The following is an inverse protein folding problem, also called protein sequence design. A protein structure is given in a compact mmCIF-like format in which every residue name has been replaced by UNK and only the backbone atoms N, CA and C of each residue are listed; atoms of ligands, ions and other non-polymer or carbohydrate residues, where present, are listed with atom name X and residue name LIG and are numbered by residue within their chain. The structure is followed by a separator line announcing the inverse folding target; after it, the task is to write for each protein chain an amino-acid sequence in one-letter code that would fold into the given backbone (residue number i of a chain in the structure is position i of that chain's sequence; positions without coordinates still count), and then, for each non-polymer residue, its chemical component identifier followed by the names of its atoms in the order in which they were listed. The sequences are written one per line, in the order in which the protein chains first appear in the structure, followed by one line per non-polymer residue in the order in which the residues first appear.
data_IF_954968301077
#
_entry.id   IF_954968301077
#
_cell.length_a   1.000
_cell.length_b   1.000
_cell.length_c   1.000
_cell.angle_alpha   90.00
_cell.angle_beta   90.00
_cell.angle_gamma   90.00
#
_symmetry.space_group_name_H-M   'P 1'
#
loop_
_entity.id
_entity.type
_entity.pdbx_description
1 polymer ?
#
# COMPACT_ATOMS: atom_id res chain seq x y z
N UNK A 1 -2.29 -15.40 -9.73
CA UNK A 1 -1.79 -14.80 -9.30
C UNK A 1 -1.36 -13.46 -9.83
N UNK A 2 -0.49 -13.49 -10.90
CA UNK A 2 0.56 -12.09 -11.34
C UNK A 2 -0.73 -10.95 -12.03
N UNK A 3 -1.49 -11.71 -12.46
CA UNK A 3 -2.62 -10.63 -13.11
C UNK A 3 -3.54 -9.88 -12.40
N UNK A 4 -3.60 -10.43 -11.25
CA UNK A 4 -4.31 -9.24 -10.30
C UNK A 4 -2.95 -8.25 -9.16
N UNK A 5 -1.93 -8.51 -9.48
CA UNK A 5 -0.77 -7.87 -8.54
C UNK A 5 -0.74 -6.57 -9.25
N UNK A 6 -0.13 -6.49 -10.50
CA UNK A 6 -0.61 -4.80 -10.80
C UNK A 6 -1.50 -3.88 -10.64
N UNK A 7 -2.67 -4.43 -10.98
CA UNK A 7 -3.70 -3.60 -11.17
C UNK A 7 -4.02 -3.40 -10.00
N UNK A 8 -4.23 -4.27 -9.44
CA UNK A 8 -4.55 -4.03 -7.81
C UNK A 8 -3.57 -3.15 -6.98
N UNK A 9 -2.40 -3.29 -7.30
CA UNK A 9 -1.27 -2.74 -6.74
C UNK A 9 -1.48 -1.24 -7.14
N UNK A 10 -1.76 -0.79 -8.45
CA UNK A 10 -1.60 0.40 -8.71
C UNK A 10 -2.91 1.08 -8.21
N UNK A 11 -3.90 0.13 -8.26
CA UNK A 11 -5.24 0.71 -7.78
C UNK A 11 -5.45 1.21 -6.41
N UNK A 12 -4.19 0.29 -5.32
CA UNK A 12 -4.25 0.67 -4.17
C UNK A 12 -3.62 2.13 -4.37
N UNK A 13 -2.89 2.47 -4.34
CA UNK A 13 -1.76 4.05 -4.72
C UNK A 13 -2.81 4.63 -5.25
N UNK A 14 -3.48 4.66 -5.89
CA UNK A 14 -4.63 5.56 -6.72
C UNK A 14 -5.74 6.12 -5.74
N UNK A 15 -5.72 5.30 -5.15
CA UNK A 15 -7.14 5.41 -4.06
C UNK A 15 -6.75 5.83 -2.79
N UNK A 16 -5.26 5.13 -2.27
CA UNK A 16 -4.48 6.14 -1.17
C UNK A 16 -4.57 7.27 -1.51
N UNK A 17 -4.27 7.94 -2.48
CA UNK A 17 -4.06 9.67 -3.26
C UNK A 17 -5.52 10.19 -3.13
N UNK A 18 -6.18 9.47 -3.66
CA UNK A 18 -7.82 9.88 -2.98
C UNK A 18 -7.97 10.08 -1.67
N UNK A 19 -8.11 8.95 -1.06
CA UNK A 19 -8.00 8.87 0.53
C UNK A 19 -7.29 10.04 1.05
N UNK A 20 -5.71 10.20 1.19
CA UNK A 20 -5.57 11.20 1.59
C UNK A 20 -6.05 12.86 1.79
N UNK A 21 -6.05 13.31 0.03
CA UNK A 21 -6.94 14.29 -0.61
C UNK A 21 -8.11 14.25 -0.02
N UNK A 22 -9.22 13.89 -0.16
CA UNK A 22 -10.66 13.27 0.15
C UNK A 22 -10.47 13.43 2.15
N UNK A 23 -9.54 12.81 2.73
CA UNK A 23 -9.63 12.56 4.21
C UNK A 23 -10.71 11.45 4.59
N UNK A 24 -10.50 10.72 3.18
CA UNK A 24 -11.80 9.76 3.53
C UNK A 24 -11.40 8.13 4.11
N UNK A 25 -10.58 8.10 5.41
CA UNK A 25 -10.48 6.64 6.19
C UNK A 25 -11.02 5.53 5.28
N UNK A 26 -12.41 5.39 5.01
CA UNK A 26 -12.70 4.16 4.36
C UNK A 26 -11.75 3.64 2.97
N UNK A 27 -11.59 4.93 2.39
CA UNK A 27 -10.94 4.82 0.93
C UNK A 27 -9.51 4.03 1.37
N UNK A 28 -8.71 4.35 2.45
CA UNK A 28 -7.88 3.91 2.91
C UNK A 28 -7.93 2.14 3.34
N UNK A 29 -8.82 1.71 4.26
CA UNK A 29 -9.23 0.35 4.37
C UNK A 29 -9.52 -0.19 2.79
N UNK A 30 -9.98 0.40 2.20
CA UNK A 30 -10.26 -0.01 0.59
C UNK A 30 -8.25 -0.58 0.30
N UNK A 31 -7.89 0.66 -0.25
CA UNK A 31 -6.55 0.47 -0.40
C UNK A 31 -5.55 -0.67 0.20
N UNK A 32 -6.31 -1.01 1.55
CA UNK A 32 -5.42 -1.97 2.47
C UNK A 32 -5.46 -3.23 1.76
N UNK A 33 -7.14 -3.48 0.97
CA UNK A 33 -7.40 -4.72 0.82
C UNK A 33 -7.21 -5.18 -0.42
N UNK A 34 -6.75 -4.12 -1.55
CA UNK A 34 -6.34 -4.12 -2.92
C UNK A 34 -4.94 -3.95 -2.70
N UNK A 35 -3.82 -4.11 -1.64
CA UNK A 35 -2.64 -4.43 -1.98
C UNK A 35 -2.11 -5.76 -1.00
N UNK A 36 -2.81 -6.57 -0.45
CA UNK A 36 -2.85 -7.46 -0.16
C UNK A 36 -2.67 -8.86 -1.26
N UNK A 37 -2.50 -8.51 -2.74
CA UNK A 37 -1.93 -9.49 -3.53
C UNK A 37 -0.84 -9.28 -3.48
N UNK A 38 -0.61 -8.09 -3.32
CA UNK A 38 1.18 -8.03 -3.92
C UNK A 38 2.08 -8.19 -2.11
N UNK A 39 1.04 -7.75 -1.14
CA UNK A 39 1.83 -8.25 0.55
C UNK A 39 2.19 -9.74 0.92
N UNK A 40 0.74 -10.98 0.34
CA UNK A 40 1.02 -11.51 0.32
C UNK A 40 2.38 -12.59 -1.09
N UNK A 41 1.95 -12.12 -1.98
CA UNK A 41 3.44 -12.62 -3.35
C UNK A 41 4.71 -12.08 -2.61
N UNK A 42 5.03 -10.85 -1.95
CA UNK A 42 6.04 -10.18 -1.24
C UNK A 42 6.03 -11.73 -0.06
N UNK A 43 5.72 -11.60 0.92
CA UNK A 43 5.33 -12.84 2.47
C UNK A 43 5.63 -13.83 1.57
N UNK A 44 5.76 -14.56 0.48
CA UNK A 44 5.49 -15.93 0.27
C UNK A 44 7.44 -16.52 -0.50
N UNK A 45 8.07 -14.58 -0.11
CA UNK A 45 9.10 -14.45 -0.38
C UNK A 45 10.79 -14.90 0.60
N UNK A 46 11.57 -15.21 0.57
CA UNK A 46 12.24 -15.53 2.40
C UNK A 46 12.57 -13.92 3.04
N UNK A 47 12.90 -12.88 2.00
CA UNK A 47 13.45 -11.63 2.10
C UNK A 47 12.65 -10.87 2.63
N UNK A 48 11.03 -11.35 2.39
CA UNK A 48 9.89 -10.37 2.85
C UNK A 48 8.75 -10.99 3.41
N UNK A 49 9.25 -12.30 3.93
CA UNK A 49 8.13 -12.90 4.73
C UNK A 49 7.32 -11.92 6.05
N UNK A 50 8.28 -11.05 6.43
CA UNK A 50 7.77 -10.00 7.73
C UNK A 50 7.06 -9.07 6.75
N UNK A 51 8.10 -8.33 5.89
CA UNK A 51 7.85 -7.68 5.76
C UNK A 51 6.97 -6.69 4.51
N UNK A 52 7.01 -8.03 3.98
CA UNK A 52 5.17 -8.04 2.99
C UNK A 52 3.85 -7.85 3.52
N UNK A 53 3.99 -8.16 5.14
CA UNK A 53 2.46 -8.30 5.63
C UNK A 53 2.22 -7.05 6.19
N UNK A 54 3.65 -6.42 6.21
CA UNK A 54 3.59 -4.54 7.12
C UNK A 54 2.60 -3.71 6.33
N UNK A 55 2.93 -4.14 4.68
CA UNK A 55 2.07 -2.90 3.86
C UNK A 55 1.08 -2.80 3.98
N UNK A 56 -0.08 -3.47 3.95
CA UNK A 56 -1.23 -3.69 4.75
C UNK A 56 -1.22 -2.56 5.78
N UNK A 57 -1.14 -3.13 6.67
CA UNK A 57 -0.78 -2.42 8.20
C UNK A 57 -0.64 -1.09 7.89
N UNK A 58 0.28 -0.73 7.04
CA UNK A 58 0.58 0.42 7.37
C UNK A 58 -0.84 1.53 6.36
N UNK A 59 -1.28 0.88 5.40
CA UNK A 59 -2.32 1.56 5.31
C UNK A 59 -3.77 2.03 6.30
N UNK A 60 -3.40 0.53 7.01
CA UNK A 60 -5.03 1.11 8.40
C UNK A 60 -4.16 1.50 9.14
N UNK A 61 -2.64 2.04 9.75
CA UNK A 61 -2.44 2.56 10.31
C UNK A 61 -2.43 4.38 9.75
N UNK A 62 -2.66 4.29 8.53
CA UNK A 62 -2.78 5.89 7.74
C UNK A 62 -4.11 6.05 8.30
N UNK A 63 -5.30 4.86 7.88
CA UNK A 63 -6.23 4.83 8.25
C UNK A 63 -7.12 5.41 9.69
N UNK A 64 -6.37 5.10 10.99
CA UNK A 64 -6.35 5.25 11.87
C UNK A 64 -6.44 6.57 12.26
N UNK A 65 -4.87 7.39 11.00
CA UNK A 65 -4.32 8.85 11.54
C UNK A 65 -5.20 9.86 11.14
N UNK A 66 -5.83 9.40 9.80
CA UNK A 66 -7.32 10.22 8.75
C UNK A 66 -8.28 10.51 9.98
N UNK A 67 -8.80 9.39 10.76
CA UNK A 67 -9.68 9.59 11.73
C UNK A 67 -9.78 10.67 12.76
N UNK A 68 -7.94 10.44 13.29
CA UNK A 68 -7.79 11.54 14.29
C UNK A 68 -7.70 12.64 13.27
N UNK A 69 -7.71 13.44 12.34
CA UNK A 69 -7.53 14.62 11.73
C UNK A 69 -6.19 14.99 11.52
N UNK A 70 -5.07 13.64 12.01
CA UNK A 70 -3.79 13.82 11.77
C UNK A 70 -3.01 13.69 10.02
N UNK A 71 -3.04 13.98 9.20
CA UNK A 71 -2.95 14.02 7.81
C UNK A 71 -1.15 14.16 7.77
N UNK A 72 -0.70 14.56 8.53
CA UNK A 72 1.17 14.43 8.59
C UNK A 72 1.60 12.76 8.60
N UNK A 73 1.09 12.24 9.90
CA UNK A 73 1.50 11.23 10.09
C UNK A 73 0.85 10.10 9.26
N UNK A 74 -0.21 9.86 8.87
CA UNK A 74 -1.05 9.43 7.74
C UNK A 74 -0.09 9.07 6.68
N UNK A 75 0.32 10.61 6.10
CA UNK A 75 1.42 10.44 4.87
C UNK A 75 2.17 9.51 5.23
N UNK A 76 3.02 10.03 6.32
CA UNK A 76 4.25 9.44 6.57
C UNK A 76 4.30 8.10 6.13
N UNK A 77 3.15 7.23 7.11
CA UNK A 77 2.92 5.93 7.23
C UNK A 77 2.84 5.13 5.75
N UNK A 78 2.25 5.96 4.28
CA UNK A 78 2.01 5.12 3.40
C UNK A 78 3.30 5.54 2.17
N UNK A 79 4.33 6.46 2.57
CA UNK A 79 5.74 6.54 1.66
C UNK A 79 6.30 5.32 1.66
N UNK A 80 6.46 3.95 2.50
CA UNK A 80 6.97 3.12 2.18
C UNK A 80 6.29 2.21 1.22
N UNK A 81 5.05 2.13 1.35
CA UNK A 81 4.42 1.71 0.40
C UNK A 81 4.51 2.01 -1.47
N UNK A 82 4.84 3.31 -1.11
CA UNK A 82 5.30 3.94 -2.86
C UNK A 82 6.52 3.68 -2.65
N UNK A 83 7.17 4.06 -1.93
CA UNK A 83 8.96 3.49 -2.02
C UNK A 83 8.62 2.20 -3.18
N UNK A 84 8.35 1.15 -2.33
CA UNK A 84 8.05 -0.34 -2.37
C UNK A 84 7.73 -0.61 -4.00
N UNK A 85 6.82 -0.04 -4.38
CA UNK A 85 6.04 -0.68 -5.75
C UNK A 85 6.85 0.10 -6.88
N UNK A 86 7.24 1.25 -6.54
CA UNK A 86 7.69 1.96 -7.26
C UNK A 86 9.47 1.47 -7.88
N UNK A 87 10.23 0.68 -6.50
CA UNK A 87 11.60 0.00 -6.95
C UNK A 87 11.06 -1.18 -7.24
N UNK A 88 9.94 -2.02 -7.08
CA UNK A 88 9.28 -3.18 -8.07
C UNK A 88 9.09 -3.22 -9.13
N UNK A 89 8.46 -1.36 -9.59
CA UNK A 89 8.35 -0.86 -10.95
C UNK A 89 9.71 -1.47 -11.75
N UNK A 90 10.63 -0.31 -11.05
CA UNK A 90 12.18 -0.16 -11.70
C UNK A 90 12.88 -1.32 -12.03
N UNK A 91 12.56 -2.31 -11.21
CA UNK A 91 13.36 -4.12 -10.89
C UNK A 91 12.57 -4.69 -12.38
N UNK A 92 10.99 -4.97 -12.46
CA UNK A 92 10.51 -5.60 -13.70
C UNK A 92 10.77 -4.95 -15.18
N UNK A 93 10.76 -3.46 -15.14
CA UNK A 93 11.62 -2.69 -16.20
C UNK A 93 12.56 -2.68 -16.76
N UNK A 94 13.98 -3.29 -15.63
CA UNK A 94 15.02 -3.80 -16.33
C UNK A 94 15.28 -5.08 -16.23
N UNK A 95 14.63 -5.72 -16.34
CA UNK A 95 14.22 -7.12 -16.58
C UNK A 95 14.20 -7.73 -18.00
#
# INVERSE_FOLDING_TARGET
MQLLFWPCTIASLVLCIFSLGFRKSKLLVISSLLILPMSLYLAATPLFLIWGLIFPLLYLGAAKFITKKMIWPAILLVIPNYLLVGWLGSVVLNQ
#
